data_IF_332240288682
#
_entry.id   IF_332240288682
#
_cell.length_a   1.000
_cell.length_b   1.000
_cell.length_c   1.000
_cell.angle_alpha   90.00
_cell.angle_beta   90.00
_cell.angle_gamma   90.00
#
_symmetry.space_group_name_H-M   'P 1'
#
loop_
_entity.id
_entity.type
_entity.pdbx_description
1 polymer ?
#
# COMPACT_ATOMS: atom_id res chain seq x y z
N UNK A 1 12.92 -21.30 -5.14
CA UNK A 1 12.45 -19.80 -5.30
C UNK A 1 14.73 -19.22 -5.10
N UNK A 2 14.85 -19.34 -3.89
CA UNK A 2 15.71 -18.60 -3.77
C UNK A 2 17.31 -19.05 -4.72
N UNK A 3 17.75 -19.67 -5.04
CA UNK A 3 18.80 -20.17 -6.39
C UNK A 3 17.97 -19.16 -7.55
N UNK A 4 16.46 -19.08 -7.94
CA UNK A 4 16.02 -18.52 -9.01
C UNK A 4 16.56 -17.18 -8.86
N UNK A 5 16.39 -16.76 -7.74
CA UNK A 5 16.38 -14.81 -7.46
C UNK A 5 17.71 -15.12 -7.12
N UNK A 6 18.30 -15.50 -7.17
CA UNK A 6 20.45 -15.14 -7.42
C UNK A 6 20.56 -14.81 -8.78
N UNK A 7 19.82 -15.80 -9.62
CA UNK A 7 20.14 -15.79 -11.01
C UNK A 7 19.78 -14.31 -11.73
N UNK A 8 18.12 -14.19 -10.95
CA UNK A 8 17.94 -12.82 -11.59
C UNK A 8 18.59 -11.87 -10.80
N UNK A 9 18.89 -12.19 -10.04
CA UNK A 9 20.24 -10.70 -9.02
C UNK A 9 21.42 -10.63 -10.19
N UNK A 10 21.83 -11.66 -10.03
CA UNK A 10 23.39 -11.77 -11.50
C UNK A 10 23.18 -11.42 -12.52
N UNK A 11 21.54 -11.63 -13.33
CA UNK A 11 21.04 -10.72 -14.71
C UNK A 11 20.70 -9.56 -14.83
N UNK A 12 20.87 -8.40 -13.31
CA UNK A 12 20.52 -7.45 -13.61
C UNK A 12 19.16 -6.92 -12.77
N UNK A 13 18.89 -7.77 -11.97
CA UNK A 13 17.10 -7.05 -11.25
C UNK A 13 18.05 -6.46 -9.99
N UNK A 14 17.16 -5.05 -9.51
CA UNK A 14 18.15 -4.39 -8.63
C UNK A 14 17.11 -5.05 -7.41
N UNK A 15 15.84 -5.47 -7.38
CA UNK A 15 15.00 -6.01 -6.02
C UNK A 15 14.42 -7.28 -5.76
N UNK A 16 14.73 -8.35 -4.82
CA UNK A 16 14.69 -9.51 -4.63
C UNK A 16 13.16 -9.33 -4.40
N UNK A 17 12.48 -10.19 -5.18
CA UNK A 17 10.98 -10.58 -4.53
C UNK A 17 10.36 -11.87 -4.95
N UNK A 18 10.12 -12.37 -3.79
CA UNK A 18 9.74 -14.27 -3.44
C UNK A 18 8.01 -13.78 -3.01
N UNK A 19 7.70 -14.10 -3.47
CA UNK A 19 6.22 -14.02 -3.35
C UNK A 19 5.44 -15.09 -2.47
N UNK A 20 4.62 -14.96 -1.44
CA UNK A 20 4.03 -15.41 -0.53
C UNK A 20 5.10 -16.83 0.48
N UNK A 21 6.17 -15.80 0.82
CA UNK A 21 6.76 -16.66 1.82
C UNK A 21 5.47 -16.95 2.63
N UNK A 22 6.19 -18.40 3.27
CA UNK A 22 4.32 -18.61 4.66
C UNK A 22 5.17 -18.88 5.79
N UNK A 23 5.95 -19.44 6.22
CA UNK A 23 6.72 -19.86 7.37
C UNK A 23 7.52 -19.00 7.60
N UNK A 24 7.97 -18.20 9.23
CA UNK A 24 8.78 -17.17 9.67
C UNK A 24 10.27 -17.93 9.00
N UNK A 25 10.20 -19.50 9.59
CA UNK A 25 11.49 -20.00 8.84
C UNK A 25 11.82 -19.59 7.45
N UNK A 26 11.20 -19.64 7.07
CA UNK A 26 11.56 -19.68 5.13
C UNK A 26 12.21 -17.66 5.73
N UNK A 27 11.35 -17.26 6.07
CA UNK A 27 11.90 -15.35 5.78
C UNK A 27 12.84 -15.07 6.11
N UNK A 28 12.92 -15.50 7.21
CA UNK A 28 14.80 -15.63 7.91
C UNK A 28 15.49 -16.46 6.62
N UNK A 29 15.18 -17.46 6.19
CA UNK A 29 16.44 -18.16 5.24
C UNK A 29 16.44 -17.15 3.97
N UNK A 30 15.23 -16.88 3.48
CA UNK A 30 15.51 -15.64 2.61
C UNK A 30 16.22 -14.32 2.62
N UNK A 31 15.65 -13.92 3.66
CA UNK A 31 16.67 -12.66 4.65
C UNK A 31 18.29 -12.92 4.40
N UNK A 32 18.68 -14.64 5.03
CA UNK A 32 20.23 -14.97 5.00
C UNK A 32 20.57 -14.82 3.39
N UNK A 33 19.90 -15.69 3.09
CA UNK A 33 20.55 -16.41 1.55
C UNK A 33 20.48 -15.04 0.78
N UNK A 34 20.18 -14.03 0.92
CA UNK A 34 19.73 -12.59 0.11
C UNK A 34 20.22 -11.41 0.79
N UNK A 35 20.99 -11.51 1.54
CA UNK A 35 20.84 -10.37 2.70
C UNK A 35 21.87 -9.38 1.80
N UNK A 36 22.67 -9.90 0.97
CA UNK A 36 23.20 -8.30 -0.17
C UNK A 36 22.28 -7.76 -1.04
N UNK A 37 20.88 -8.36 -1.14
CA UNK A 37 20.11 -7.27 -1.78
C UNK A 37 18.93 -6.88 -1.44
N UNK A 38 18.46 -5.93 -2.07
CA UNK A 38 17.54 -5.29 -1.24
C UNK A 38 16.05 -6.49 -1.78
N UNK A 39 14.79 -6.51 -0.69
CA UNK A 39 14.04 -7.22 -0.55
C UNK A 39 12.73 -6.37 -0.09
N UNK A 40 11.48 -6.73 -1.77
CA UNK A 40 10.39 -6.43 -1.14
C UNK A 40 9.65 -7.27 -0.68
N UNK A 41 8.63 -7.05 0.28
CA UNK A 41 7.32 -7.45 0.81
C UNK A 41 6.43 -7.23 0.52
N UNK A 42 5.59 -8.56 0.38
CA UNK A 42 4.11 -8.04 -0.36
C UNK A 42 2.70 -8.83 1.00
N UNK A 43 2.82 -7.13 2.03
CA UNK A 43 1.52 -7.28 2.51
C UNK A 43 0.84 -7.57 2.30
N UNK A 44 0.05 -8.46 2.57
CA UNK A 44 -1.93 -8.88 1.72
C UNK A 44 -2.54 -9.72 2.53
N UNK A 45 -3.18 -9.25 3.45
CA UNK A 45 -4.52 -9.29 4.34
C UNK A 45 -4.94 -10.27 3.83
N UNK A 46 -5.73 -11.72 4.27
CA UNK A 46 -5.96 -12.92 3.64
C UNK A 46 -5.24 -13.49 2.53
N UNK A 47 -3.67 -13.25 2.50
CA UNK A 47 -2.77 -13.44 1.76
C UNK A 47 -2.32 -14.70 2.39
N UNK A 48 -0.86 -15.76 1.60
CA UNK A 48 -0.70 -17.16 2.61
C UNK A 48 0.53 -16.48 3.44
N UNK A 49 1.45 -15.07 3.38
CA UNK A 49 2.57 -15.10 4.11
C UNK A 49 1.65 -14.25 5.35
N UNK A 50 2.65 -14.11 6.09
CA UNK A 50 2.00 -13.91 7.31
C UNK A 50 2.08 -12.39 7.60
N UNK A 51 1.11 -11.78 8.60
CA UNK A 51 1.03 -10.37 8.68
C UNK A 51 1.90 -9.74 9.56
N UNK A 52 3.38 -8.76 9.66
CA UNK A 52 4.27 -8.84 10.02
C UNK A 52 4.33 -7.08 10.68
N UNK A 53 4.85 -6.80 11.81
CA UNK A 53 4.94 -5.15 12.04
C UNK A 53 6.67 -4.87 11.50
N UNK A 54 6.17 -3.48 11.18
CA UNK A 54 7.37 -2.82 9.99
C UNK A 54 8.56 -3.39 10.98
N UNK A 55 9.05 -2.98 12.18
CA UNK A 55 9.69 -3.30 12.90
C UNK A 55 10.59 -4.65 12.74
N UNK A 56 9.31 -5.52 12.45
CA UNK A 56 10.19 -6.91 11.98
C UNK A 56 10.37 -7.63 10.86
N UNK A 57 9.84 -6.89 9.64
CA UNK A 57 10.38 -6.55 8.56
C UNK A 57 12.03 -6.11 8.49
N UNK A 58 12.12 -5.01 8.89
CA UNK A 58 13.48 -4.11 9.29
C UNK A 58 14.09 -5.46 9.39
N UNK A 59 14.23 -6.01 10.86
CA UNK A 59 14.53 -7.17 11.57
C UNK A 59 15.19 -7.92 10.40
N UNK A 60 14.17 -8.52 9.44
CA UNK A 60 14.24 -9.27 8.57
C UNK A 60 15.19 -8.95 7.37
N UNK A 61 15.95 -7.70 7.20
CA UNK A 61 16.48 -7.09 6.23
C UNK A 61 15.59 -6.63 4.94
N UNK A 62 14.20 -6.51 4.96
CA UNK A 62 13.43 -6.34 4.22
C UNK A 62 13.49 -5.08 3.94
N UNK A 63 13.69 -4.48 2.62
CA UNK A 63 13.82 -2.87 2.54
C UNK A 63 12.71 -2.55 1.94
N UNK A 64 11.57 -2.99 1.16
CA UNK A 64 9.89 -2.33 0.53
C UNK A 64 9.14 -3.25 0.89
N UNK A 65 8.34 -2.06 1.68
CA UNK A 65 6.98 -3.13 1.24
C UNK A 65 6.03 -2.83 0.66
N UNK A 66 4.98 -3.32 -0.20
CA UNK A 66 3.65 -3.12 -0.53
C UNK A 66 2.49 -3.70 0.22
N UNK A 67 1.53 -2.29 0.42
CA UNK A 67 0.45 -3.08 1.26
C UNK A 67 -0.83 -2.63 -0.23
N UNK A 68 -0.90 -3.85 -1.49
CA UNK A 68 -1.54 -3.77 -2.54
C UNK A 68 -3.12 -3.52 -2.72
N UNK A 69 -3.86 -4.28 -1.79
CA UNK A 69 -5.26 -3.89 -1.16
C UNK A 69 -6.03 -2.89 -0.37
N UNK A 70 -5.05 -2.81 1.00
CA UNK A 70 -5.72 -1.89 1.75
C UNK A 70 -6.30 -0.70 1.97
N UNK A 71 -6.08 0.27 1.06
CA UNK A 71 -6.64 1.37 0.94
C UNK A 71 -7.75 1.19 0.11
N UNK A 72 -7.56 1.00 -1.08
CA UNK A 72 -8.79 0.39 -1.98
C UNK A 72 -9.84 -0.59 -1.24
N UNK A 73 -9.58 -1.39 -0.55
CA UNK A 73 -10.41 -2.16 -0.09
C UNK A 73 -11.19 -1.33 1.13
N UNK A 74 -10.79 -0.56 1.45
CA UNK A 74 -11.06 0.46 2.70
C UNK A 74 -11.79 1.23 2.09
N UNK A 75 -11.35 2.43 0.86
CA UNK A 75 -12.23 2.49 0.03
C UNK A 75 -13.82 2.77 -0.64
N UNK A 76 -13.30 0.80 -0.87
CA UNK A 76 -14.55 0.43 -1.40
C UNK A 76 -15.74 0.36 -0.53
N UNK A 77 -15.39 -0.11 0.71
CA UNK A 77 -15.89 -0.30 2.00
C UNK A 77 -16.59 1.00 2.26
N UNK A 78 -16.01 2.02 2.73
CA UNK A 78 -16.57 3.47 2.93
C UNK A 78 -17.25 4.13 2.18
N UNK A 79 -17.13 3.67 0.80
CA UNK A 79 -18.08 4.22 -0.42
C UNK A 79 -19.32 3.44 -0.13
N UNK A 80 -19.33 1.99 -0.44
CA UNK A 80 -20.50 1.52 -0.17
C UNK A 80 -21.42 1.72 1.33
N UNK A 81 -20.98 2.22 2.30
CA UNK A 81 -21.49 2.46 3.88
C UNK A 81 -22.56 3.83 3.36
N UNK A 82 -21.52 4.80 2.45
CA UNK A 82 -22.37 5.89 2.19
C UNK A 82 -23.20 5.83 1.39
N UNK A 83 -22.78 5.37 0.03
CA UNK A 83 -24.09 5.15 -0.94
C UNK A 83 -25.56 4.31 -0.28
N UNK A 84 -25.39 3.20 0.32
CA UNK A 84 -26.36 2.80 1.15
C UNK A 84 -27.14 3.98 2.39
N UNK A 85 -26.47 4.84 3.08
CA UNK A 85 -27.05 5.33 3.80
C UNK A 85 -27.66 6.56 2.68
N UNK A 86 -27.30 7.23 1.55
CA UNK A 86 -27.65 8.10 0.79
C UNK A 86 -29.23 7.66 -0.10
N UNK A 87 -29.04 6.38 0.15
CA UNK A 87 -30.70 5.64 -0.63
C UNK A 87 -31.13 5.59 0.25
N UNK A 88 -30.97 5.50 1.76
CA UNK A 88 -32.02 5.02 2.94
C UNK A 88 -32.32 6.37 3.18
N UNK A 89 -31.59 7.06 3.51
CA UNK A 89 -32.05 8.48 4.38
C UNK A 89 -32.02 10.15 3.57
N UNK A 90 -30.75 9.82 2.13
CA UNK A 90 -30.81 11.20 1.86
C UNK A 90 -29.28 11.91 2.00
N UNK A 91 -28.57 11.44 3.48
CA UNK A 91 -27.40 12.20 3.53
C UNK A 91 -26.86 11.47 4.40
N UNK A 92 -25.45 11.22 4.61
CA UNK A 92 -24.15 10.86 5.10
C UNK A 92 -23.87 11.49 6.43
N UNK A 93 -24.66 12.19 7.35
CA UNK A 93 -24.30 12.65 8.66
C UNK A 93 -23.74 11.70 9.45
N UNK A 94 -24.36 10.73 9.94
CA UNK A 94 -23.60 9.02 10.18
C UNK A 94 -22.34 8.94 10.27
N UNK A 95 -21.79 9.55 9.25
CA UNK A 95 -20.81 8.87 8.50
C UNK A 95 -19.71 9.61 8.39
N UNK A 96 -20.13 10.83 8.64
CA UNK A 96 -18.71 12.49 9.13
C UNK A 96 -17.34 12.28 8.99
N UNK A 97 -17.00 11.50 10.23
CA UNK A 97 -16.28 11.18 10.81
C UNK A 97 -15.56 10.02 10.47
N UNK A 98 -15.50 9.54 9.44
CA UNK A 98 -15.28 8.51 8.33
C UNK A 98 -14.71 9.51 7.19
N UNK A 99 -15.02 10.39 6.76
CA UNK A 99 -14.53 11.75 5.44
C UNK A 99 -13.58 12.13 5.80
N UNK A 100 -12.82 12.60 4.81
CA UNK A 100 -12.06 13.58 5.11
C UNK A 100 -12.87 14.99 5.24
N UNK A 101 -12.21 15.96 5.69
CA UNK A 101 -12.70 17.34 5.68
C UNK A 101 -12.51 17.61 3.94
N UNK A 102 -13.39 19.04 3.80
CA UNK A 102 -13.27 19.70 2.39
C UNK A 102 -11.94 20.20 2.54
N UNK A 103 -11.18 20.63 3.14
CA UNK A 103 -9.85 21.52 3.33
C UNK A 103 -8.93 20.04 2.87
N UNK A 104 -9.11 18.98 3.64
CA UNK A 104 -8.40 17.91 3.58
C UNK A 104 -7.96 17.21 1.82
N UNK A 105 -9.25 17.42 1.23
CA UNK A 105 -9.55 16.85 0.18
C UNK A 105 -9.05 18.40 -1.12
N UNK A 106 -9.18 19.57 -1.15
CA UNK A 106 -8.32 20.71 -1.44
C UNK A 106 -7.02 20.02 -1.42
N UNK A 107 -6.84 20.23 -0.31
CA UNK A 107 -4.71 19.98 -0.45
C UNK A 107 -4.74 18.70 -1.33
N UNK A 108 -5.27 17.69 -1.25
CA UNK A 108 -4.46 16.28 -1.97
C UNK A 108 -4.80 16.64 -3.16
N UNK A 109 -5.85 17.57 -3.50
CA UNK A 109 -6.10 17.45 -5.25
C UNK A 109 -5.47 18.80 -5.32
N UNK A 110 -4.72 19.65 -4.91
CA UNK A 110 -3.90 20.88 -4.89
C UNK A 110 -4.85 21.87 -5.37
N UNK A 111 -5.82 21.78 -5.13
CA UNK A 111 -6.91 23.02 -5.68
C UNK A 111 -6.20 24.43 -5.89
N UNK A 112 -5.43 25.20 -4.43
CA UNK A 112 -4.64 26.53 -4.90
C UNK A 112 -3.76 26.57 -6.01
N UNK A 113 -3.31 25.52 -6.51
CA UNK A 113 -2.38 25.31 -7.76
C UNK A 113 -2.79 25.71 -8.85
N UNK A 114 -3.76 24.94 -9.41
CA UNK A 114 -5.03 24.85 -10.33
C UNK A 114 -5.70 26.22 -10.36
N UNK A 115 -6.42 26.96 -9.17
CA UNK A 115 -6.99 28.02 -9.23
C UNK A 115 -5.73 29.43 -9.54
N UNK A 116 -4.22 28.75 -9.24
CA UNK A 116 -3.42 29.72 -9.46
C UNK A 116 -3.34 30.00 -10.77
N UNK A 117 -3.23 28.89 -11.98
CA UNK A 117 -3.00 28.52 -13.26
C UNK A 117 -3.96 29.19 -13.99
N UNK A 118 -5.49 28.71 -13.80
CA UNK A 118 -6.70 29.36 -14.11
C UNK A 118 -6.61 30.80 -13.97
N UNK A 119 -5.85 31.75 -13.15
CA UNK A 119 -6.01 32.93 -12.63
C UNK A 119 -5.02 33.56 -14.05
N UNK A 120 -3.67 32.86 -13.82
CA UNK A 120 -2.77 33.30 -14.76
C UNK A 120 -3.33 33.07 -16.52
N UNK A 121 -4.13 32.45 -16.89
CA UNK A 121 -4.36 32.45 -18.33
C UNK A 121 -6.14 32.22 -18.59
N UNK A 122 -6.50 32.79 -17.70
CA UNK A 122 -8.17 33.61 -17.70
C UNK A 122 -7.75 35.11 -18.64
N UNK A 123 -8.35 35.23 -20.16
CA UNK A 123 -8.40 35.90 -20.36
C UNK A 123 -9.51 37.62 -19.62
#
# INVERSE_FOLDING_TARGET
AIERMHKYMEAGADVAFIEAPTPLDEMEKISKELADYPKLYNMFWSGKSPVLEKSELERLGFNLMIAPGDLQRAAMHTMRLMADEILRVGHTEKYMDMMASFQDREEAVNSDHFMKLDAKYAD
#
